data_IF_433047515092
#
_entry.id   IF_433047515092
#
_cell.length_a   1.000
_cell.length_b   1.000
_cell.length_c   1.000
_cell.angle_alpha   90.00
_cell.angle_beta   90.00
_cell.angle_gamma   90.00
#
_symmetry.space_group_name_H-M   'P 1'
#
loop_
_entity.id
_entity.type
_entity.pdbx_description
1 polymer ?
#
# COMPACT_ATOMS: atom_id res chain seq x y z
N UNK A 1 -22.21 12.38 -4.72
CA UNK A 1 -22.19 10.70 -5.45
C UNK A 1 -22.66 10.36 -3.99
N UNK A 2 -24.01 9.24 -4.43
CA UNK A 2 -24.25 8.50 -3.60
C UNK A 2 -23.97 7.04 -4.04
N UNK A 3 -23.94 5.72 -2.77
CA UNK A 3 -23.65 4.27 -3.21
C UNK A 3 -23.27 3.90 -4.27
N UNK A 4 -24.40 3.73 -4.56
CA UNK A 4 -24.67 3.36 -6.14
C UNK A 4 -23.86 3.46 -7.23
N UNK A 5 -23.47 5.44 -7.73
CA UNK A 5 -22.88 5.85 -8.33
C UNK A 5 -21.04 5.88 -7.68
N UNK A 6 -20.86 5.80 -6.91
CA UNK A 6 -19.49 5.33 -6.21
C UNK A 6 -19.22 3.82 -6.20
N UNK A 7 -19.91 2.99 -6.11
CA UNK A 7 -19.77 1.01 -7.15
C UNK A 7 -19.54 0.95 -8.21
N UNK A 8 -20.31 1.66 -8.52
CA UNK A 8 -20.40 1.64 -10.46
C UNK A 8 -19.15 2.01 -11.18
N UNK A 9 -18.64 3.33 -10.59
CA UNK A 9 -18.10 3.66 -10.92
C UNK A 9 -16.50 3.44 -10.78
N UNK A 10 -16.14 2.87 -9.52
CA UNK A 10 -15.41 1.67 -8.95
C UNK A 10 -15.61 0.40 -9.80
N UNK A 11 -16.45 0.11 -10.45
CA UNK A 11 -16.75 -1.41 -10.99
C UNK A 11 -16.06 -1.11 -12.61
N UNK A 12 -16.58 -0.14 -12.93
CA UNK A 12 -16.28 0.32 -14.93
C UNK A 12 -14.36 0.72 -14.30
N UNK A 13 -13.72 0.96 -13.30
CA UNK A 13 -12.51 1.17 -13.79
C UNK A 13 -11.89 0.26 -13.39
N UNK A 14 -12.35 -0.81 -12.58
CA UNK A 14 -11.58 -2.14 -12.01
C UNK A 14 -12.12 -3.11 -13.47
N UNK A 15 -12.68 -2.91 -14.41
CA UNK A 15 -12.77 -3.53 -15.62
C UNK A 15 -12.04 -2.97 -16.45
N UNK A 16 -12.09 -1.51 -16.60
CA UNK A 16 -10.83 -1.54 -17.45
C UNK A 16 -9.44 -1.46 -17.30
N UNK A 17 -9.07 -2.09 -16.12
CA UNK A 17 -7.38 -2.41 -15.90
C UNK A 17 -7.34 -3.75 -15.67
N UNK A 18 -8.47 -4.67 -15.29
CA UNK A 18 -8.24 -5.89 -15.09
C UNK A 18 -9.05 -6.98 -15.63
N UNK A 19 -10.08 -6.62 -16.45
CA UNK A 19 -10.91 -7.25 -17.30
C UNK A 19 -12.35 -7.33 -16.48
N UNK A 20 -13.25 -8.25 -17.83
CA UNK A 20 -14.33 -8.36 -16.41
C UNK A 20 -14.28 -9.10 -15.21
N UNK A 21 -13.33 -9.86 -15.31
CA UNK A 21 -13.31 -10.90 -14.31
C UNK A 21 -13.11 -9.90 -12.90
N UNK A 22 -13.93 -9.47 -11.99
CA UNK A 22 -13.74 -8.48 -10.98
C UNK A 22 -14.09 -9.60 -9.96
N UNK A 23 -12.79 -9.81 -8.84
CA UNK A 23 -13.07 -9.97 -7.12
C UNK A 23 -14.14 -9.49 -6.67
N UNK A 24 -14.49 -9.73 -5.64
CA UNK A 24 -15.43 -9.61 -4.36
C UNK A 24 -14.91 -7.87 -4.25
N UNK A 25 -16.07 -7.22 -3.82
CA UNK A 25 -16.02 -6.15 -3.14
C UNK A 25 -16.70 -5.91 -1.87
N UNK A 26 -16.67 -4.66 -1.38
CA UNK A 26 -17.04 -4.19 0.29
C UNK A 26 -16.93 -2.94 -0.02
N UNK A 27 -17.88 -1.62 0.53
CA UNK A 27 -17.62 -0.74 0.69
C UNK A 27 -18.05 -0.19 1.73
N UNK A 28 -17.75 1.00 2.24
CA UNK A 28 -18.38 1.64 3.33
C UNK A 28 -18.06 3.05 3.41
N UNK A 29 -18.92 4.24 3.89
CA UNK A 29 -18.73 5.46 3.80
C UNK A 29 -17.86 5.65 5.81
N UNK A 30 -16.57 5.80 5.59
CA UNK A 30 -15.88 6.93 6.13
C UNK A 30 -15.53 7.99 6.42
N UNK A 31 -15.71 9.18 7.29
CA UNK A 31 -15.17 10.31 7.17
C UNK A 31 -15.51 11.07 6.40
N UNK A 32 -16.83 10.84 5.36
CA UNK A 32 -17.17 11.31 4.37
C UNK A 32 -16.52 10.57 2.85
N UNK A 33 -15.68 10.14 3.03
CA UNK A 33 -14.96 9.30 2.05
C UNK A 33 -15.95 7.74 2.02
N UNK A 34 -16.24 7.72 0.69
CA UNK A 34 -16.64 6.09 0.03
C UNK A 34 -15.23 5.47 0.24
N UNK A 35 -15.34 4.58 0.77
CA UNK A 35 -14.18 3.53 0.31
C UNK A 35 -14.63 2.02 -0.35
N UNK A 36 -14.40 1.43 -1.44
CA UNK A 36 -14.72 0.61 -1.84
C UNK A 36 -13.03 0.12 -2.30
N UNK A 37 -13.22 -1.19 -1.93
CA UNK A 37 -12.11 -2.05 -1.64
C UNK A 37 -12.49 -3.26 -2.11
N UNK A 38 -11.58 -3.87 -3.11
CA UNK A 38 -11.49 -5.55 -4.52
C UNK A 38 -10.86 -5.62 -3.24
N UNK A 39 -10.96 -7.70 -3.23
CA UNK A 39 -10.42 -8.91 -2.60
C UNK A 39 -9.02 -8.73 -2.35
N UNK A 40 -8.44 -8.28 -3.62
CA UNK A 40 -7.18 -8.17 -3.63
C UNK A 40 -6.79 -6.56 -2.75
N UNK A 41 -6.35 -6.74 -1.67
CA UNK A 41 -6.27 -5.86 -0.53
C UNK A 41 -5.24 -4.28 -1.89
N UNK A 42 -6.77 -3.08 -2.49
CA UNK A 42 -6.79 -2.29 -2.84
C UNK A 42 -7.52 -1.33 -2.59
N UNK A 43 -7.07 -0.41 -2.20
CA UNK A 43 -8.12 1.03 -1.76
C UNK A 43 -7.66 1.87 -2.97
N UNK A 44 -9.17 2.60 -3.51
CA UNK A 44 -9.50 3.30 -4.81
C UNK A 44 -10.26 4.36 -3.71
N UNK A 45 -9.64 5.43 -3.98
CA UNK A 45 -9.83 6.63 -2.75
C UNK A 45 -10.44 7.97 -4.14
N UNK A 46 -11.43 8.52 -3.84
CA UNK A 46 -12.31 9.22 -4.61
C UNK A 46 -12.54 10.69 -3.60
N UNK A 47 -12.42 12.23 -4.13
CA UNK A 47 -12.75 13.26 -3.48
C UNK A 47 -14.95 13.03 -3.29
N UNK A 48 -14.45 13.22 -2.48
CA UNK A 48 -16.79 13.20 -1.95
C UNK A 48 -17.03 14.90 -2.47
N UNK A 49 -16.42 15.49 -2.71
CA UNK A 49 -16.81 16.83 -3.40
C UNK A 49 -17.74 16.47 -5.19
N UNK A 50 -16.55 15.75 -5.68
CA UNK A 50 -16.84 15.84 -7.11
C UNK A 50 -16.76 14.68 -8.19
N UNK A 51 -16.54 13.84 -6.90
CA UNK A 51 -15.95 12.64 -7.21
C UNK A 51 -14.93 11.92 -7.73
N UNK A 52 -13.78 13.69 -7.86
CA UNK A 52 -12.82 13.20 -8.58
C UNK A 52 -11.78 11.59 -8.25
N UNK A 53 -11.73 11.21 -8.76
CA UNK A 53 -10.51 9.79 -8.61
C UNK A 53 -8.49 10.15 -8.39
N UNK A 54 -8.66 10.51 -7.26
CA UNK A 54 -7.77 10.74 -6.54
C UNK A 54 -6.42 9.53 -6.93
N UNK A 55 -5.71 9.82 -7.89
CA UNK A 55 -4.48 8.83 -8.39
C UNK A 55 -3.64 9.52 -7.44
N UNK A 56 -3.36 8.35 -6.40
CA UNK A 56 -1.56 8.64 -5.82
C UNK A 56 -1.12 9.30 -6.76
N UNK A 57 -0.54 10.49 -7.40
CA UNK A 57 0.20 10.67 -8.58
C UNK A 57 2.06 10.29 -7.77
N UNK A 58 2.49 9.75 -8.71
CA UNK A 58 3.86 9.55 -8.92
C UNK A 58 4.91 9.23 -7.56
N UNK A 59 4.87 8.12 -6.99
CA UNK A 59 6.10 7.82 -5.95
C UNK A 59 7.06 7.06 -6.47
N UNK A 60 8.06 6.82 -5.56
CA UNK A 60 9.03 5.62 -5.63
C UNK A 60 8.51 4.50 -6.11
N UNK A 61 9.01 3.79 -7.27
CA UNK A 61 8.47 2.57 -7.30
C UNK A 61 9.04 1.49 -6.32
N UNK A 62 7.31 0.34 -6.09
CA UNK A 62 7.68 -0.52 -5.14
C UNK A 62 8.79 -1.68 -4.82
N UNK A 63 9.34 -1.67 -6.34
CA UNK A 63 10.93 -2.46 -6.12
C UNK A 63 11.99 -1.33 -5.42
N UNK A 64 12.15 0.12 -5.95
CA UNK A 64 13.50 0.89 -5.57
C UNK A 64 13.05 1.20 -4.52
N UNK A 65 11.72 1.32 -3.75
CA UNK A 65 11.68 1.48 -2.23
C UNK A 65 12.27 0.44 -1.55
N UNK A 66 12.12 -1.17 -2.22
CA UNK A 66 12.42 -2.36 -1.26
C UNK A 66 13.95 -2.44 -1.72
N UNK A 67 14.39 -1.99 -2.68
CA UNK A 67 15.82 -1.99 -2.72
C UNK A 67 16.40 -0.72 -1.54
N UNK A 68 16.07 0.34 -1.44
CA UNK A 68 16.29 1.38 -0.94
C UNK A 68 16.22 0.85 1.12
N UNK A 69 15.36 0.29 1.26
CA UNK A 69 14.88 -0.88 3.10
C UNK A 69 15.99 -1.58 3.00
N UNK A 70 16.11 -2.76 2.39
CA UNK A 70 17.08 -3.63 2.06
C UNK A 70 18.40 -3.13 2.47
N UNK A 71 18.99 -2.05 1.82
CA UNK A 71 20.14 -1.50 1.55
C UNK A 71 20.40 -0.94 3.14
N UNK A 72 18.99 -0.06 3.43
CA UNK A 72 19.47 0.42 4.93
C UNK A 72 19.91 -0.34 5.62
N UNK A 73 19.19 -1.48 5.90
CA UNK A 73 18.69 -2.29 7.10
C UNK A 73 20.43 -3.34 7.10
N UNK A 74 20.98 -3.50 5.84
CA UNK A 74 22.05 -4.17 5.62
C UNK A 74 23.21 -3.10 6.53
N UNK A 75 23.50 -1.67 6.06
CA UNK A 75 23.89 -0.91 6.82
C UNK A 75 24.26 -0.44 7.99
N UNK A 76 23.21 -0.30 8.56
CA UNK A 76 22.32 -0.38 10.10
C UNK A 76 22.85 -1.73 11.00
N UNK A 77 23.43 -2.67 10.28
CA UNK A 77 24.45 -4.04 10.64
C UNK A 77 23.22 -5.23 10.98
N UNK A 78 21.65 -4.90 10.50
CA UNK A 78 20.92 -5.45 10.44
C UNK A 78 20.40 -6.94 9.72
N UNK A 79 20.06 -8.05 10.29
CA UNK A 79 19.94 -9.41 9.48
C UNK A 79 18.95 -9.50 8.57
N UNK A 80 19.13 -9.74 7.74
CA UNK A 80 17.90 -9.74 6.32
C UNK A 80 17.33 -10.63 5.68
N UNK A 81 15.92 -11.28 6.08
CA UNK A 81 15.75 -12.20 5.55
C UNK A 81 14.16 -11.66 4.30
N UNK A 82 13.49 -12.77 3.86
CA UNK A 82 12.35 -12.52 2.89
C UNK A 82 11.75 -11.65 3.40
N UNK A 83 11.17 -10.21 2.78
CA UNK A 83 10.01 -9.75 3.55
C UNK A 83 8.76 -10.44 2.96
N UNK A 84 7.69 -10.22 4.58
CA UNK A 84 6.84 -10.54 4.05
C UNK A 84 5.09 -9.15 4.21
N UNK A 85 5.71 -8.05 4.11
CA UNK A 85 4.53 -7.26 3.86
C UNK A 85 5.68 -5.92 3.07
N UNK A 86 5.02 -5.81 1.93
CA UNK A 86 4.58 -4.32 1.53
C UNK A 86 3.91 -3.63 0.41
N UNK A 87 3.21 -2.84 1.45
CA UNK A 87 2.10 -1.59 1.25
C UNK A 87 2.86 -0.37 1.07
N UNK A 88 1.65 0.84 0.73
CA UNK A 88 1.73 1.40 0.26
C UNK A 88 0.59 2.45 1.53
N UNK A 89 1.60 3.68 2.57
CA UNK A 89 0.40 4.40 3.19
C UNK A 89 0.65 5.90 3.59
N UNK A 90 -0.43 6.42 2.83
CA UNK A 90 -0.40 8.38 3.19
C UNK A 90 1.18 8.70 2.57
N UNK A 91 1.19 7.92 1.31
CA UNK A 91 2.49 8.45 0.71
C UNK A 91 4.04 7.91 0.59
N UNK A 92 4.18 6.78 1.75
CA UNK A 92 5.25 6.42 2.35
C UNK A 92 5.12 4.44 1.91
N UNK A 93 6.45 3.71 1.86
CA UNK A 93 5.94 2.40 1.29
C UNK A 93 6.70 1.86 2.57
N UNK A 94 5.71 1.06 3.61
CA UNK A 94 5.79 0.15 4.73
C UNK A 94 6.35 -1.09 4.29
N UNK A 95 7.41 -1.66 4.66
CA UNK A 95 8.24 -2.81 4.51
C UNK A 95 7.77 -3.66 5.69
N UNK A 96 7.85 -4.98 6.18
CA UNK A 96 7.86 -5.82 6.72
C UNK A 96 8.88 -7.10 6.36
N UNK A 97 9.93 -7.35 7.18
CA UNK A 97 10.55 -8.28 7.02
C UNK A 97 11.16 -8.68 8.48
N UNK A 98 12.03 -10.21 7.79
CA UNK A 98 12.38 -11.05 9.12
C UNK A 98 13.76 -10.55 9.18
N UNK A 99 13.86 -10.84 10.66
CA UNK A 99 16.12 -11.15 10.69
C UNK A 99 16.05 -12.70 10.54
N UNK A 100 15.18 -13.65 10.60
CA UNK A 100 15.68 -15.02 10.32
C UNK A 100 14.49 -15.72 10.31
N UNK A 101 14.44 -16.73 10.16
CA UNK A 101 13.36 -18.12 9.37
C UNK A 101 12.35 -18.03 10.78
N UNK A 102 13.06 -18.19 11.93
CA UNK A 102 12.02 -18.17 12.93
C UNK A 102 12.06 -17.14 14.28
N UNK A 103 12.53 -15.78 14.01
CA UNK A 103 12.26 -14.69 14.96
C UNK A 103 13.19 -13.51 14.19
N UNK A 104 12.77 -12.42 15.21
CA UNK A 104 13.48 -11.48 15.09
C UNK A 104 12.36 -10.68 13.76
N UNK A 105 11.69 -9.84 13.95
CA UNK A 105 10.73 -8.89 12.51
C UNK A 105 11.53 -6.89 12.64
N UNK A 106 11.86 -6.60 11.85
CA UNK A 106 11.82 -5.39 11.23
C UNK A 106 10.58 -4.81 10.32
N UNK A 107 10.22 -3.81 10.95
CA UNK A 107 9.15 -2.81 10.10
C UNK A 107 10.06 -1.17 9.73
N UNK A 108 9.95 -1.26 8.51
CA UNK A 108 10.58 -0.10 7.28
C UNK A 108 9.88 0.56 6.84
N UNK A 109 10.05 2.30 7.04
CA UNK A 109 9.15 2.75 6.30
C UNK A 109 10.28 3.70 5.41
N UNK A 110 9.85 4.00 4.12
CA UNK A 110 10.72 4.54 2.84
C UNK A 110 9.54 5.37 2.59
N UNK A 111 9.87 6.43 2.10
CA UNK A 111 9.38 7.78 1.64
C UNK A 111 9.17 7.71 -0.12
N UNK A 112 8.25 8.47 -0.66
CA UNK A 112 8.11 8.06 -1.98
C UNK A 112 9.81 9.27 -2.56
N UNK A 113 10.64 9.38 -1.81
CA UNK A 113 11.85 10.23 -1.91
C UNK A 113 12.81 9.20 -1.91
N UNK A 114 12.64 7.83 -1.68
CA UNK A 114 13.26 7.02 -1.37
C UNK A 114 13.96 6.87 -0.08
N UNK A 115 14.37 7.94 0.69
CA UNK A 115 14.92 8.00 1.87
C UNK A 115 14.01 7.21 3.07
N UNK A 116 15.16 6.84 3.70
CA UNK A 116 13.87 5.37 5.16
C UNK A 116 14.00 6.79 6.21
N UNK A 117 12.49 6.57 6.37
CA UNK A 117 11.93 7.66 7.46
C UNK A 117 11.99 7.14 8.88
N UNK A 118 11.89 5.48 9.28
CA UNK A 118 12.20 5.01 9.90
C UNK A 118 12.11 3.43 10.14
N UNK A 119 13.31 2.95 11.06
CA UNK A 119 13.21 1.52 11.39
C UNK A 119 13.35 0.99 12.70
N UNK A 120 12.03 0.04 13.31
CA UNK A 120 11.82 -0.62 14.16
C UNK A 120 12.19 -2.19 14.05
N UNK A 121 13.13 -2.30 14.89
CA UNK A 121 12.92 -3.79 15.26
C UNK A 121 12.29 -4.42 16.75
N UNK A 122 11.77 -5.31 15.86
CA UNK A 122 11.68 -6.32 17.33
C UNK A 122 12.54 -7.79 17.47
N UNK A 123 13.63 -7.51 18.43
CA UNK A 123 14.53 -8.69 18.23
C UNK A 123 13.64 -9.83 18.97
N UNK A 124 14.89 -11.13 18.78
CA UNK A 124 13.93 -12.60 19.01
C UNK A 124 14.59 -12.70 20.90
#
# INVERSE_FOLDING_TARGET
MDEVEALSQAIEMAKARWGSALPSFWWNLHDGEWHVTLDFEMTLRFRQSDGQFIDEPGGLAAVAAFRAAKSYALQEGQLWAPAFTLGRRAGNWHIGARQAQFGGQMAIVVGDDGTVKSLSVNPR
#
